data_IF_307052287119
#
_entry.id   IF_307052287119
#
_cell.length_a   1.000
_cell.length_b   1.000
_cell.length_c   1.000
_cell.angle_alpha   90.00
_cell.angle_beta   90.00
_cell.angle_gamma   90.00
#
_symmetry.space_group_name_H-M   'P 1'
#
loop_
_entity.id
_entity.type
_entity.pdbx_description
1 polymer ?
#
# COMPACT_ATOMS: atom_id res chain seq x y z
N UNK A 1 25.03 -19.61 -5.99
CA UNK A 1 25.06 -20.99 -5.02
C UNK A 1 23.68 -21.43 -4.42
N UNK A 2 22.94 -22.13 -4.75
CA UNK A 2 22.16 -22.45 -3.96
C UNK A 2 22.07 -22.47 -2.36
N UNK A 3 21.74 -22.09 -1.22
CA UNK A 3 21.64 -22.43 0.16
C UNK A 3 21.10 -23.64 0.43
N UNK A 4 20.93 -24.28 1.26
CA UNK A 4 20.20 -26.06 1.20
C UNK A 4 18.56 -25.75 1.47
N UNK A 5 18.25 -24.61 1.42
CA UNK A 5 16.50 -24.34 2.28
C UNK A 5 15.74 -23.17 1.48
N UNK A 6 15.80 -23.09 0.05
CA UNK A 6 15.15 -21.93 -0.17
C UNK A 6 15.50 -20.53 -0.72
N UNK A 7 14.82 -19.09 -0.45
CA UNK A 7 15.49 -18.15 -0.93
C UNK A 7 15.07 -17.17 0.37
N UNK A 8 15.38 -16.06 0.16
CA UNK A 8 15.16 -14.81 1.13
C UNK A 8 13.65 -14.09 1.01
N UNK A 9 13.08 -15.11 -0.18
CA UNK A 9 11.49 -15.10 -0.35
C UNK A 9 10.78 -16.20 -0.07
N UNK A 10 11.17 -17.44 -0.03
CA UNK A 10 10.44 -18.55 0.54
C UNK A 10 11.34 -19.49 0.75
N UNK A 11 11.24 -19.88 1.73
CA UNK A 11 11.56 -21.14 2.24
C UNK A 11 10.78 -22.52 1.84
N UNK A 12 11.94 -23.80 1.22
CA UNK A 12 11.16 -24.73 0.62
C UNK A 12 12.34 -25.38 -0.18
N UNK A 13 11.93 -26.59 -0.09
CA UNK A 13 13.31 -27.56 -0.46
C UNK A 13 12.84 -28.35 -1.76
N UNK A 14 12.53 -27.33 -2.92
CA UNK A 14 12.34 -27.30 -4.25
C UNK A 14 12.55 -26.40 -5.18
N UNK A 15 13.05 -26.48 -6.22
CA UNK A 15 13.23 -25.38 -7.59
C UNK A 15 11.91 -25.70 -8.91
N UNK A 16 11.40 -24.58 -9.20
CA UNK A 16 9.97 -23.81 -10.32
C UNK A 16 10.82 -24.48 -11.22
N UNK A 17 10.47 -25.32 -12.08
CA UNK A 17 10.68 -25.39 -13.67
C UNK A 17 9.64 -24.04 -14.45
N UNK A 18 10.49 -22.91 -14.67
CA UNK A 18 9.80 -22.04 -15.18
C UNK A 18 9.27 -22.39 -16.25
N UNK A 19 7.78 -21.89 -16.86
CA UNK A 19 7.11 -22.53 -18.16
C UNK A 19 7.69 -21.89 -19.38
N UNK A 20 8.31 -20.29 -19.16
CA UNK A 20 8.70 -19.33 -19.99
C UNK A 20 9.84 -20.23 -20.85
N UNK A 21 10.78 -19.94 -19.92
CA UNK A 21 12.23 -20.61 -20.44
C UNK A 21 12.75 -22.02 -20.02
N UNK A 22 12.14 -22.99 -19.36
CA UNK A 22 12.22 -24.38 -19.00
C UNK A 22 13.25 -24.30 -17.96
N UNK A 23 13.85 -23.20 -17.64
CA UNK A 23 14.97 -23.12 -16.75
C UNK A 23 14.58 -23.50 -14.94
N UNK A 24 15.39 -24.11 -14.03
CA UNK A 24 14.86 -23.87 -12.86
C UNK A 24 15.66 -23.01 -11.50
N UNK A 25 14.54 -22.45 -10.94
CA UNK A 25 14.57 -21.49 -9.99
C UNK A 25 13.54 -21.58 -8.94
N UNK A 26 14.57 -21.55 -7.34
CA UNK A 26 14.15 -21.46 -5.97
C UNK A 26 12.61 -20.74 -6.28
N UNK A 27 12.58 -19.70 -6.77
CA UNK A 27 11.14 -19.00 -7.20
C UNK A 27 11.19 -18.23 -7.98
N UNK A 28 9.54 -17.73 -8.86
CA UNK A 28 9.49 -16.95 -9.53
C UNK A 28 10.06 -15.88 -9.19
N UNK A 29 10.31 -14.91 -8.12
CA UNK A 29 10.89 -13.58 -7.69
C UNK A 29 12.53 -14.05 -8.11
N UNK A 30 13.38 -14.93 -7.76
CA UNK A 30 14.49 -15.24 -8.97
C UNK A 30 14.56 -15.66 -9.68
N UNK A 31 13.89 -16.08 -10.22
CA UNK A 31 13.55 -15.52 -11.84
C UNK A 31 13.39 -14.53 -12.36
N UNK A 32 12.62 -13.94 -11.83
CA UNK A 32 12.11 -12.47 -12.02
C UNK A 32 13.47 -11.28 -11.95
N UNK A 33 14.25 -11.59 -11.25
CA UNK A 33 15.34 -10.92 -10.89
C UNK A 33 16.88 -11.12 -12.01
N UNK A 34 16.86 -12.12 -12.48
CA UNK A 34 17.69 -12.91 -13.39
C UNK A 34 17.59 -12.89 -14.36
N UNK A 35 16.19 -12.56 -15.00
CA UNK A 35 15.78 -12.77 -15.89
C UNK A 35 14.86 -11.74 -16.92
N UNK A 36 15.14 -11.13 -17.69
CA UNK A 36 14.50 -9.85 -18.46
C UNK A 36 13.30 -10.16 -18.78
N UNK A 37 12.46 -11.08 -18.40
CA UNK A 37 10.71 -11.34 -17.98
C UNK A 37 10.61 -12.02 -17.48
N UNK A 38 9.00 -11.90 -17.12
CA UNK A 38 8.18 -12.54 -15.46
C UNK A 38 7.64 -13.99 -15.79
N UNK A 39 8.33 -14.55 -14.62
CA UNK A 39 7.33 -15.73 -14.95
C UNK A 39 6.39 -15.74 -14.16
N UNK A 40 5.45 -16.19 -14.98
CA UNK A 40 3.92 -16.65 -14.57
C UNK A 40 3.51 -18.01 -13.94
N UNK A 41 3.42 -17.69 -12.38
CA UNK A 41 3.32 -18.57 -11.55
C UNK A 41 2.13 -19.77 -11.48
N UNK A 42 1.01 -19.45 -12.25
CA UNK A 42 0.08 -19.99 -12.50
C UNK A 42 -0.07 -21.38 -13.61
N UNK A 43 1.11 -21.28 -14.57
CA UNK A 43 1.71 -22.34 -15.49
C UNK A 43 2.61 -23.00 -15.12
N UNK A 44 3.41 -22.93 -13.63
CA UNK A 44 3.95 -24.16 -13.29
C UNK A 44 3.21 -25.09 -13.10
N UNK A 45 3.90 -26.44 -13.81
CA UNK A 45 3.66 -27.52 -13.71
C UNK A 45 4.32 -29.10 -13.11
N UNK A 46 6.30 -28.40 -13.22
CA UNK A 46 6.95 -29.23 -12.96
C UNK A 46 7.92 -28.52 -11.86
N UNK A 47 8.26 -29.48 -10.83
CA UNK A 47 9.27 -28.78 -9.74
C UNK A 47 10.53 -29.98 -9.61
N UNK A 48 11.94 -29.59 -9.27
CA UNK A 48 12.38 -30.51 -8.87
C UNK A 48 12.99 -30.48 -7.72
N UNK A 49 12.88 -31.88 -7.06
CA UNK A 49 13.52 -31.74 -5.49
C UNK A 49 14.82 -31.44 -5.71
N UNK A 50 15.29 -30.86 -4.24
CA UNK A 50 16.41 -29.83 -3.84
C UNK A 50 17.02 -31.34 -3.39
N UNK A 51 16.48 -32.27 -2.52
CA UNK A 51 17.16 -33.71 -1.90
C UNK A 51 17.49 -34.41 -3.03
N UNK A 52 16.94 -35.36 -3.72
CA UNK A 52 17.24 -36.26 -4.81
C UNK A 52 17.17 -35.78 -6.16
N UNK A 53 16.86 -34.59 -6.72
CA UNK A 53 16.81 -34.08 -8.07
C UNK A 53 15.76 -34.32 -8.88
N UNK A 54 14.85 -35.33 -8.44
CA UNK A 54 14.02 -35.83 -8.97
C UNK A 54 12.96 -34.44 -9.58
N UNK A 55 12.93 -34.45 -11.17
CA UNK A 55 11.75 -34.00 -11.78
C UNK A 55 10.67 -34.79 -11.90
N UNK A 56 9.35 -33.40 -11.33
CA UNK A 56 8.22 -34.48 -11.04
C UNK A 56 7.13 -33.21 -10.93
N UNK A 57 5.85 -33.88 -11.24
CA UNK A 57 4.96 -32.21 -11.25
C UNK A 57 5.05 -31.86 -9.99
N UNK A 58 3.92 -30.74 -10.12
CA UNK A 58 4.00 -29.92 -8.73
C UNK A 58 2.95 -30.31 -7.67
N UNK A 59 3.42 -30.81 -6.26
CA UNK A 59 3.05 -31.36 -5.58
C UNK A 59 3.45 -30.99 -4.25
N UNK A 60 2.85 -31.08 -3.25
CA UNK A 60 3.26 -30.70 -1.52
C UNK A 60 4.71 -31.65 -1.44
N UNK A 61 4.64 -32.62 -1.86
CA UNK A 61 5.88 -33.62 -1.14
C UNK A 61 6.57 -34.20 -2.60
N UNK A 62 7.77 -34.94 -2.14
CA UNK A 62 8.75 -35.63 -3.62
C UNK A 62 8.04 -36.93 -3.78
N UNK A 63 8.27 -37.10 -4.87
CA UNK A 63 7.43 -38.82 -5.06
C UNK A 63 8.65 -39.63 -5.01
N UNK A 64 9.96 -39.44 -4.97
CA UNK A 64 11.45 -40.08 -4.70
C UNK A 64 11.60 -40.33 -3.09
N UNK A 65 11.58 -39.53 -2.59
CA UNK A 65 12.56 -39.07 -1.09
C UNK A 65 11.43 -38.52 -0.23
N UNK A 66 10.15 -38.67 -0.58
CA UNK A 66 9.26 -38.15 0.24
C UNK A 66 9.22 -36.90 1.18
N UNK A 67 10.09 -36.15 1.12
CA UNK A 67 10.62 -34.90 1.70
C UNK A 67 9.43 -34.03 1.80
N UNK A 68 9.36 -32.99 2.10
CA UNK A 68 7.63 -32.30 2.10
C UNK A 68 9.12 -30.88 1.60
N UNK A 69 8.29 -30.76 0.07
CA UNK A 69 9.02 -29.29 -0.08
C UNK A 69 8.70 -27.89 0.70
N UNK A 70 7.26 -27.73 1.39
CA UNK A 70 7.06 -26.68 2.42
C UNK A 70 5.74 -26.75 2.97
N UNK A 71 5.67 -26.39 4.88
CA UNK A 71 4.71 -26.70 5.60
C UNK A 71 3.38 -26.05 4.41
N UNK A 72 3.02 -25.42 4.07
CA UNK A 72 2.02 -24.63 2.53
C UNK A 72 2.25 -25.21 1.65
N UNK A 73 1.66 -25.00 1.02
CA UNK A 73 0.84 -25.67 -0.67
C UNK A 73 0.09 -25.23 -1.19
N UNK A 74 0.43 -24.00 -2.23
CA UNK A 74 -0.98 -23.70 -2.70
C UNK A 74 -0.76 -24.46 -4.08
N UNK A 75 -1.97 -25.21 -4.65
CA UNK A 75 -1.95 -25.56 -6.13
C UNK A 75 -2.05 -24.85 -7.24
N UNK A 76 -3.16 -23.75 -6.85
CA UNK A 76 -3.36 -22.73 -7.52
C UNK A 76 -2.21 -21.61 -8.27
N UNK A 77 -1.85 -21.18 -6.88
CA UNK A 77 -0.72 -20.57 -7.11
C UNK A 77 0.80 -20.95 -7.22
N UNK A 78 1.02 -22.20 -7.40
CA UNK A 78 2.13 -23.39 -7.18
C UNK A 78 3.30 -22.46 -6.41
N UNK A 79 2.48 -22.04 -5.11
CA UNK A 79 3.37 -21.40 -3.29
C UNK A 79 4.03 -22.45 -2.84
N UNK A 80 4.86 -22.74 -2.74
CA UNK A 80 5.66 -23.37 -1.61
C UNK A 80 6.26 -22.66 -0.65
N UNK A 81 6.08 -23.07 0.94
CA UNK A 81 6.68 -21.87 1.73
C UNK A 81 6.43 -22.50 2.99
N UNK A 82 7.46 -22.11 4.27
CA UNK A 82 6.88 -22.23 5.43
C UNK A 82 5.32 -21.96 6.21
N UNK A 83 4.93 -22.17 7.03
CA UNK A 83 3.83 -21.69 7.62
C UNK A 83 3.93 -20.23 8.24
N UNK A 84 3.33 -19.10 7.80
CA UNK A 84 3.38 -17.77 8.29
C UNK A 84 1.25 -17.63 8.44
N UNK A 85 1.18 -18.70 8.73
CA UNK A 85 -0.44 -18.49 8.33
C UNK A 85 -1.07 -18.29 7.09
N UNK A 86 -0.58 -18.15 6.32
CA UNK A 86 -1.04 -17.83 4.92
C UNK A 86 -2.36 -18.41 4.28
N UNK A 87 -2.88 -18.05 3.17
CA UNK A 87 -4.22 -18.55 2.63
C UNK A 87 -4.38 -18.25 1.44
N UNK A 88 -4.89 -18.81 0.81
CA UNK A 88 -5.43 -18.26 -0.87
C UNK A 88 -6.77 -17.74 -0.43
N UNK A 89 -6.80 -16.22 -1.35
CA UNK A 89 -7.84 -15.72 -1.26
C UNK A 89 -8.76 -15.82 -2.80
N UNK A 90 -9.62 -17.00 -2.71
CA UNK A 90 -10.06 -17.09 -4.39
C UNK A 90 -10.63 -15.66 -4.86
N UNK A 91 -11.08 -15.17 -4.40
CA UNK A 91 -11.56 -14.08 -5.34
C UNK A 91 -10.17 -12.58 -5.63
N UNK A 92 -9.20 -12.77 -5.22
CA UNK A 92 -7.92 -12.13 -5.32
C UNK A 92 -7.56 -12.84 -6.35
N UNK A 93 -7.42 -14.73 -6.76
CA UNK A 93 -6.42 -15.67 -7.28
C UNK A 93 -5.24 -15.59 -6.88
N UNK A 94 -4.67 -15.08 -5.44
CA UNK A 94 -3.33 -14.98 -4.83
C UNK A 94 -3.32 -15.33 -3.58
N UNK A 95 -2.17 -15.72 -2.91
CA UNK A 95 -1.91 -16.07 -1.36
C UNK A 95 -1.45 -14.76 -0.86
N UNK A 96 -2.25 -14.65 0.55
CA UNK A 96 -2.31 -13.64 1.24
C UNK A 96 -1.59 -14.45 2.58
N UNK A 97 -1.00 -12.92 3.35
CA UNK A 97 -0.43 -13.50 4.89
C UNK A 97 -1.17 -13.35 5.29
N UNK A 98 -1.60 -14.35 6.54
CA UNK A 98 -2.86 -13.96 7.27
C UNK A 98 -2.27 -14.13 8.74
N UNK A 99 -3.14 -14.93 10.11
CA UNK A 99 -3.97 -15.95 9.32
C UNK A 99 -5.51 -15.41 8.72
N UNK A 100 -6.31 -16.06 8.38
CA UNK A 100 -7.53 -15.53 7.45
C UNK A 100 -8.82 -15.12 8.34
N UNK A 101 -8.90 -15.86 9.38
CA UNK A 101 -9.75 -14.87 10.25
C UNK A 101 -9.64 -13.46 10.63
N UNK A 102 -8.29 -12.89 10.59
CA UNK A 102 -8.22 -11.44 10.62
C UNK A 102 -8.27 -10.72 9.65
N UNK A 103 -8.86 -11.14 8.41
CA UNK A 103 -8.92 -10.59 6.96
C UNK A 103 -10.37 -11.09 6.16
N UNK A 104 -10.71 -10.40 5.54
CA UNK A 104 -12.00 -10.42 5.02
C UNK A 104 -11.77 -9.94 3.42
N UNK A 105 -12.75 -10.54 2.48
CA UNK A 105 -12.18 -9.98 1.47
C UNK A 105 -13.43 -8.56 0.90
N UNK A 106 -13.57 -7.30 0.61
CA UNK A 106 -14.29 -6.96 0.06
C UNK A 106 -14.63 -6.92 -1.19
N UNK A 107 -15.43 -7.62 -1.85
CA UNK A 107 -15.81 -7.62 -3.38
C UNK A 107 -16.09 -6.48 -3.78
N UNK A 108 -16.39 -5.78 -3.68
CA UNK A 108 -16.54 -4.28 -4.32
C UNK A 108 -15.19 -3.31 -4.17
N UNK A 109 -14.35 -3.28 -3.27
CA UNK A 109 -13.20 -2.83 -3.18
C UNK A 109 -11.98 -3.74 -4.18
N UNK A 110 -12.64 -5.04 -4.27
CA UNK A 110 -11.57 -5.84 -4.81
C UNK A 110 -10.26 -6.10 -4.10
N UNK A 111 -10.35 -6.08 -2.63
CA UNK A 111 -9.51 -6.08 -1.68
C UNK A 111 -9.27 -6.91 -0.30
N UNK A 112 -8.18 -7.57 0.17
CA UNK A 112 -8.60 -8.17 1.20
C UNK A 112 -8.09 -7.22 2.33
N UNK A 113 -9.20 -6.74 3.12
CA UNK A 113 -8.79 -5.60 4.79
C UNK A 113 -8.73 -6.48 5.66
N UNK A 114 -7.68 -5.88 6.51
CA UNK A 114 -8.19 -6.37 7.90
C UNK A 114 -9.74 -6.55 8.65
N UNK A 115 -9.57 -7.09 9.35
CA UNK A 115 -11.23 -7.65 9.82
C UNK A 115 -11.50 -6.17 10.91
N UNK A 116 -10.87 -4.99 11.68
CA UNK A 116 -11.33 -3.96 11.97
C UNK A 116 -11.95 -2.97 10.76
N UNK A 117 -11.47 -2.91 9.87
CA UNK A 117 -12.21 -2.27 8.06
C UNK A 117 -13.69 -2.85 8.01
N UNK A 118 -13.74 -4.26 8.50
CA UNK A 118 -15.28 -3.82 8.29
C UNK A 118 -16.87 -3.58 8.85
N UNK A 119 -17.09 -3.16 7.92
CA UNK A 119 -18.55 -1.77 7.97
C UNK A 119 -18.12 -0.37 8.05
N UNK A 120 -16.32 -0.36 8.32
CA UNK A 120 -16.08 0.98 8.77
C UNK A 120 -15.21 1.67 7.47
N UNK A 121 -14.62 0.83 6.52
CA UNK A 121 -13.73 1.60 5.60
C UNK A 121 -14.79 2.57 4.40
N UNK A 122 -14.22 3.54 3.88
CA UNK A 122 -14.71 3.78 2.95
C UNK A 122 -14.11 3.07 1.33
N UNK A 123 -15.12 2.30 1.01
CA UNK A 123 -15.03 1.63 -0.28
C UNK A 123 -15.14 2.13 -1.13
N UNK A 124 -13.95 2.41 -2.20
CA UNK A 124 -13.65 3.07 -3.35
C UNK A 124 -13.78 1.36 -4.47
N UNK A 125 -14.31 1.88 -5.31
CA UNK A 125 -14.58 0.23 -6.36
C UNK A 125 -13.24 0.19 -7.13
N UNK A 126 -12.91 -0.98 -7.14
CA UNK A 126 -11.69 -1.71 -7.94
C UNK A 126 -10.22 -0.83 -7.24
N UNK A 127 -9.93 -0.26 -6.26
CA UNK A 127 -8.91 0.47 -5.67
C UNK A 127 -7.63 -0.51 -6.13
N UNK A 128 -8.44 -1.47 -5.63
CA UNK A 128 -6.78 -2.23 -5.66
C UNK A 128 -6.03 -2.36 -6.87
N UNK A 129 -6.66 -2.31 -8.07
CA UNK A 129 -6.41 -2.17 -8.95
C UNK A 129 -5.44 -1.14 -9.47
N UNK A 130 -5.10 -0.40 -9.58
CA UNK A 130 -4.58 0.96 -9.61
C UNK A 130 -3.40 0.95 -9.02
N UNK A 131 -1.86 1.50 -9.32
CA UNK A 131 -0.29 1.28 -9.23
C UNK A 131 -0.44 2.71 -8.30
N UNK A 132 -0.08 2.23 -7.06
CA UNK A 132 0.75 2.85 -5.99
C UNK A 132 1.08 4.22 -6.95
N UNK A 133 0.47 5.52 -6.77
CA UNK A 133 0.81 6.54 -7.41
C UNK A 133 2.34 7.37 -6.33
N UNK A 134 2.78 6.74 -6.10
CA UNK A 134 4.42 7.18 -5.13
C UNK A 134 5.68 6.46 -5.72
N UNK A 135 5.65 5.22 -6.20
CA UNK A 135 6.57 4.58 -6.63
C UNK A 135 5.99 3.81 -8.17
N UNK A 136 4.93 4.47 -8.74
CA UNK A 136 4.12 3.60 -9.98
C UNK A 136 4.33 1.98 -9.59
N UNK A 137 4.14 1.11 -9.27
CA UNK A 137 4.53 0.07 -9.22
C UNK A 137 2.68 -0.84 -8.60
N UNK A 138 2.49 -1.44 -8.94
CA UNK A 138 1.56 -2.54 -8.92
C UNK A 138 1.19 -2.91 -7.40
N UNK A 139 -0.32 -2.89 -7.00
CA UNK A 139 -0.47 -2.49 -5.55
C UNK A 139 -1.26 -4.04 -5.35
N UNK A 140 -1.62 -4.67 -6.28
CA UNK A 140 -2.92 -5.82 -6.07
C UNK A 140 -1.82 -6.90 -6.15
N UNK A 141 -1.05 -7.52 -6.68
CA UNK A 141 0.42 -8.65 -6.55
C UNK A 141 1.22 -8.13 -5.67
N UNK A 142 1.38 -6.84 -5.61
CA UNK A 142 2.58 -6.90 -4.49
C UNK A 142 2.49 -7.42 -3.44
N UNK A 143 4.20 -7.77 -2.65
CA UNK A 143 3.85 -8.59 -1.78
C UNK A 143 3.95 -7.25 -0.91
N UNK A 144 4.59 -6.09 -0.98
CA UNK A 144 4.40 -4.97 0.35
C UNK A 144 3.03 -4.72 0.31
N UNK A 145 2.32 -5.14 1.85
CA UNK A 145 0.95 -4.68 2.34
C UNK A 145 0.86 -3.31 1.72
N UNK A 146 -0.26 -2.95 1.63
CA UNK A 146 -1.44 -1.90 1.38
C UNK A 146 -1.55 -1.43 2.18
N UNK A 147 -1.46 0.68 2.26
CA UNK A 147 -2.08 1.25 3.13
C UNK A 147 -3.14 1.78 2.83
N UNK A 148 -4.30 1.74 3.30
CA UNK A 148 -5.83 2.57 3.26
C UNK A 148 -5.70 3.73 3.93
N UNK A 149 -5.64 5.10 3.36
CA UNK A 149 -5.36 6.21 3.79
C UNK A 149 -7.15 6.66 4.37
N UNK A 150 -7.12 8.11 5.18
CA UNK A 150 -8.51 8.28 5.25
C UNK A 150 -9.83 8.49 4.14
N UNK A 151 -9.28 8.96 2.95
CA UNK A 151 -9.37 9.49 2.21
C UNK A 151 -10.11 7.88 0.89
N UNK A 152 -9.70 7.21 0.88
CA UNK A 152 -9.74 5.60 0.42
C UNK A 152 -8.50 5.52 -0.80
N UNK A 153 -7.64 5.91 -1.04
CA UNK A 153 -7.20 5.63 -1.51
C UNK A 153 -6.00 4.97 -1.25
N UNK A 154 -5.49 3.80 -1.99
CA UNK A 154 -4.21 2.99 -1.48
C UNK A 154 -2.85 3.54 -1.82
N UNK A 155 -1.90 3.10 -0.35
CA UNK A 155 -0.42 3.40 -1.05
C UNK A 155 0.59 2.11 -0.33
N UNK A 156 1.47 1.40 -1.13
CA UNK A 156 2.45 0.73 -0.59
C UNK A 156 3.02 1.37 0.57
N UNK A 157 2.74 0.40 2.04
CA UNK A 157 3.31 0.63 3.29
C UNK A 157 4.55 1.03 3.37
N UNK A 158 5.50 0.71 2.70
CA UNK A 158 6.74 1.41 2.13
C UNK A 158 6.55 3.20 2.10
N UNK A 159 5.99 3.08 0.83
CA UNK A 159 5.86 4.51 -0.02
C UNK A 159 5.00 5.45 1.49
N UNK A 160 3.69 5.10 2.24
CA UNK A 160 3.42 5.52 3.08
C UNK A 160 3.95 5.78 4.20
N UNK A 161 4.93 5.15 5.03
CA UNK A 161 6.27 5.52 5.93
C UNK A 161 7.44 6.23 5.08
N UNK A 162 7.26 6.50 3.83
CA UNK A 162 8.01 7.40 3.67
C UNK A 162 7.49 8.55 3.68
N UNK A 163 6.46 9.23 3.06
CA UNK A 163 5.31 9.90 3.25
C UNK A 163 5.87 10.64 4.75
N UNK A 164 5.51 9.69 5.65
CA UNK A 164 5.34 10.50 6.93
C UNK A 164 6.98 10.65 7.61
N UNK A 165 7.64 10.11 6.95
CA UNK A 165 9.27 10.26 7.32
C UNK A 165 9.96 11.88 6.79
N UNK A 166 8.94 12.11 5.78
CA UNK A 166 9.37 13.99 5.14
C UNK A 166 8.19 14.28 5.24
N UNK A 167 7.40 14.27 5.95
CA UNK A 167 6.24 15.12 6.11
C UNK A 167 5.21 15.68 5.18
N UNK A 168 5.17 14.25 4.17
CA UNK A 168 4.08 14.91 3.44
C UNK A 168 3.29 14.34 3.45
N UNK A 169 2.20 14.77 4.29
CA UNK A 169 0.84 14.93 5.14
C UNK A 169 -0.21 14.59 3.93
N UNK A 170 -0.22 15.24 2.55
CA UNK A 170 -1.76 15.09 1.59
C UNK A 170 -1.32 13.87 0.87
N UNK A 171 -2.53 13.23 0.66
CA UNK A 171 -2.26 11.93 -0.68
C UNK A 171 -2.10 12.74 -1.95
N UNK A 172 -1.14 12.31 -2.21
CA UNK A 172 -0.56 12.51 -3.88
C UNK A 172 -2.21 12.60 -4.85
N UNK A 173 -2.87 11.90 -4.62
CA UNK A 173 -4.06 12.08 -5.30
C UNK A 173 -5.33 12.81 -5.26
N UNK A 174 -5.35 13.61 -4.42
CA UNK A 174 -6.89 14.39 -4.07
C UNK A 174 -6.55 15.30 -2.82
N UNK A 175 -5.13 15.79 -2.27
CA UNK A 175 -4.69 16.20 -1.42
C UNK A 175 -5.05 15.98 0.40
N UNK A 176 -6.37 15.52 0.44
CA UNK A 176 -6.72 15.11 1.48
C UNK A 176 -5.56 14.37 2.74
N UNK A 177 -5.52 14.99 3.43
CA UNK A 177 -4.34 14.28 4.86
C UNK A 177 -4.35 12.95 5.32
N UNK A 178 -3.02 12.43 4.54
CA UNK A 178 -3.02 11.19 4.75
C UNK A 178 -3.44 10.35 6.56
N UNK A 179 -3.02 11.19 7.49
CA UNK A 179 -3.35 10.77 8.71
C UNK A 179 -4.04 11.59 9.45
N UNK A 180 -3.61 11.79 10.70
CA UNK A 180 -4.28 12.73 11.91
C UNK A 180 -3.55 13.79 12.32
N UNK A 181 -3.91 14.84 11.84
CA UNK A 181 -2.81 15.98 11.75
C UNK A 181 -3.27 17.18 12.84
N UNK A 182 -4.51 16.41 14.10
CA UNK A 182 -4.64 16.91 15.20
C UNK A 182 -3.78 17.65 15.63
N UNK A 183 -2.02 16.88 16.31
CA UNK A 183 -1.58 17.99 16.61
C UNK A 183 -1.08 18.95 16.07
N UNK A 184 -1.01 18.92 14.81
CA UNK A 184 -0.10 19.44 14.18
C UNK A 184 -0.87 21.27 14.26
N UNK A 185 -2.27 20.94 14.22
CA UNK A 185 -3.24 21.69 14.03
C UNK A 185 -3.33 22.46 15.11
N UNK A 186 -3.35 21.82 16.27
CA UNK A 186 -3.00 22.43 17.64
C UNK A 186 -1.51 23.78 17.65
N UNK A 187 -0.39 22.80 17.17
CA UNK A 187 0.56 24.05 17.03
C UNK A 187 0.59 25.36 16.23
N UNK A 188 -0.67 24.77 14.88
CA UNK A 188 -0.56 25.76 14.39
C UNK A 188 -1.10 27.07 15.12
N UNK A 189 -2.73 27.06 15.39
CA UNK A 189 -3.51 27.52 16.77
C UNK A 189 -2.78 28.43 17.74
N UNK A 190 -1.75 28.01 18.30
CA UNK A 190 -0.60 28.86 18.94
C UNK A 190 -0.09 29.69 18.44
N UNK A 191 0.41 29.28 17.32
CA UNK A 191 1.26 29.88 16.73
C UNK A 191 0.50 31.47 16.39
N UNK A 192 -0.30 31.47 16.17
CA UNK A 192 -1.52 32.13 15.19
C UNK A 192 -1.67 33.22 16.26
N UNK A 193 -2.06 32.54 17.64
CA UNK A 193 -2.65 33.61 18.85
C UNK A 193 -1.42 33.89 19.19
N UNK A 194 0.39 33.94 19.41
CA UNK A 194 1.13 34.71 19.61
C UNK A 194 1.56 35.55 18.60
N UNK A 195 1.03 35.75 17.23
CA UNK A 195 1.76 36.25 15.69
C UNK A 195 0.36 37.03 15.25
N UNK A 196 -0.22 38.17 16.26
CA UNK A 196 -1.25 38.99 15.73
C UNK A 196 -1.02 39.53 14.08
N UNK A 197 -1.97 39.92 13.33
CA UNK A 197 -1.86 40.19 12.14
C UNK A 197 -1.74 41.68 11.74
N UNK A 198 -0.59 42.47 11.18
CA UNK A 198 -0.74 43.85 11.07
C UNK A 198 -2.35 44.15 10.57
N UNK A 199 -2.02 45.63 11.38
CA UNK A 199 -3.29 46.37 11.51
C UNK A 199 -3.76 46.20 10.07
N UNK A 200 -3.28 46.84 9.10
CA UNK A 200 -3.78 46.27 7.56
C UNK A 200 -4.49 45.35 7.38
N UNK A 201 -4.27 44.42 7.66
CA UNK A 201 -5.05 43.44 7.53
C UNK A 201 -5.78 42.67 8.63
N UNK A 202 -5.87 43.25 9.99
CA UNK A 202 -6.79 42.31 10.96
C UNK A 202 -8.36 42.88 10.55
N UNK A 203 -8.73 41.78 10.22
CA UNK A 203 -10.29 41.33 10.90
C UNK A 203 -10.25 41.14 8.81
N UNK A 204 -9.46 40.61 8.01
CA UNK A 204 -9.84 40.36 6.89
C UNK A 204 -9.81 39.49 7.18
N UNK A 205 -10.77 38.46 5.87
CA UNK A 205 -11.18 37.22 5.61
C UNK A 205 -11.29 36.64 4.45
N UNK A 206 -10.99 35.47 4.37
CA UNK A 206 -11.01 34.79 2.78
C UNK A 206 -11.73 33.94 2.39
N UNK A 207 -12.63 32.99 1.40
CA UNK A 207 -13.31 32.30 0.91
C UNK A 207 -11.95 31.08 0.55
N UNK A 208 -12.64 30.23 1.24
CA UNK A 208 -11.34 28.53 1.61
C UNK A 208 -12.53 27.54 1.11
N UNK A 209 -11.78 26.50 0.61
CA UNK A 209 -12.23 24.78 0.35
C UNK A 209 -11.18 24.37 1.25
N UNK A 210 -11.81 23.49 2.16
CA UNK A 210 -10.77 22.44 2.58
C UNK A 210 -10.56 21.16 2.00
N UNK A 211 -9.72 20.84 2.00
CA UNK A 211 -9.31 19.22 1.46
C UNK A 211 -9.74 18.21 2.18
N UNK A 212 -10.24 18.23 3.90
CA UNK A 212 -10.33 17.24 4.28
C UNK A 212 -11.90 17.09 4.26
N UNK A 213 -12.61 18.20 4.63
CA UNK A 213 -13.79 17.52 4.84
C UNK A 213 -14.45 18.24 3.83
N UNK A 214 -14.61 18.94 2.35
CA UNK A 214 -14.74 19.66 1.29
C UNK A 214 -15.59 20.93 1.31
N UNK A 215 -15.91 21.23 2.56
CA UNK A 215 -16.89 22.41 2.98
C UNK A 215 -15.83 23.51 2.61
N UNK A 216 -16.58 24.38 2.07
CA UNK A 216 -16.45 25.77 1.45
C UNK A 216 -16.70 26.85 2.77
N UNK A 217 -15.44 27.85 3.40
CA UNK A 217 -16.09 28.55 4.57
C UNK A 217 -15.76 29.98 4.12
N UNK A 218 -15.79 31.19 4.58
CA UNK A 218 -15.32 32.08 4.94
C UNK A 218 -14.62 32.45 6.42
N UNK A 219 -13.79 32.61 6.42
CA UNK A 219 -12.59 32.35 7.31
C UNK A 219 -11.71 33.58 7.70
N UNK A 220 -10.99 33.79 8.84
CA UNK A 220 -10.34 34.75 9.15
C UNK A 220 -8.99 34.80 8.42
N UNK A 221 -8.57 35.76 7.40
CA UNK A 221 -7.12 35.62 7.36
C UNK A 221 -6.01 35.89 7.82
N UNK A 222 -4.96 34.39 7.86
CA UNK A 222 -3.68 34.60 8.81
C UNK A 222 -2.60 33.95 7.99
N UNK A 223 -1.59 34.94 7.63
CA UNK A 223 -0.44 33.64 6.77
C UNK A 223 0.20 32.67 6.93
N UNK A 224 0.38 32.62 8.49
CA UNK A 224 0.49 30.45 8.99
C UNK A 224 -0.34 29.58 8.29
N UNK A 225 -1.72 30.12 8.03
CA UNK A 225 -2.76 28.94 8.08
C UNK A 225 -4.21 30.13 8.08
N UNK A 226 -5.23 28.89 7.19
CA UNK A 226 -6.57 29.33 7.70
C UNK A 226 -7.04 28.34 7.83
N UNK A 227 -7.49 28.25 8.75
CA UNK A 227 -8.72 27.13 9.45
C UNK A 227 -10.28 26.95 9.48
N UNK A 228 -10.09 25.96 8.90
CA UNK A 228 -11.77 25.53 8.75
C UNK A 228 -12.73 25.53 9.55
N UNK A 229 -13.59 26.50 9.22
CA UNK A 229 -14.97 26.58 10.54
C UNK A 229 -15.36 25.25 10.37
N UNK A 230 -15.75 24.09 9.30
CA UNK A 230 -16.18 22.82 9.59
C UNK A 230 -15.78 21.56 10.45
N UNK A 231 -14.02 21.89 10.63
CA UNK A 231 -13.44 20.76 10.72
C UNK A 231 -12.43 20.84 11.26
N UNK A 232 -12.06 22.13 11.57
CA UNK A 232 -10.96 22.72 11.96
C UNK A 232 -9.01 22.68 11.98
N UNK A 233 -9.45 21.68 10.21
CA UNK A 233 -8.47 21.62 9.47
C UNK A 233 -7.72 23.07 9.06
N UNK A 234 -6.37 23.05 9.22
CA UNK A 234 -5.56 23.65 8.13
C UNK A 234 -5.14 23.22 6.80
N UNK A 235 -5.60 22.58 6.19
CA UNK A 235 -5.53 21.79 5.05
C UNK A 235 -6.47 22.08 3.67
N UNK A 236 -6.08 23.58 3.71
CA UNK A 236 -7.08 24.51 3.11
C UNK A 236 -6.86 25.38 1.73
N UNK A 237 -7.08 25.68 0.73
CA UNK A 237 -6.48 26.05 -0.35
C UNK A 237 -7.93 27.30 -0.41
N UNK A 238 -7.20 28.57 -0.91
CA UNK A 238 -8.07 29.67 -1.57
C UNK A 238 -8.71 30.13 -2.71
N UNK A 239 -10.06 30.11 -2.75
CA UNK A 239 -10.93 30.06 -3.67
C UNK A 239 -10.52 31.21 -4.67
N UNK A 240 -10.08 31.17 -5.13
CA UNK A 240 -9.30 32.27 -6.20
C UNK A 240 -10.70 32.28 -7.36
N UNK A 241 -11.16 33.07 -7.28
CA UNK A 241 -12.14 33.56 -8.96
C UNK A 241 -11.53 33.58 -9.57
N UNK A 242 -10.70 32.55 -10.50
CA UNK A 242 -10.21 32.38 -11.56
C UNK A 242 -8.20 32.00 -11.33
N UNK A 243 -7.68 31.20 -11.49
CA UNK A 243 -6.78 30.61 -11.27
C UNK A 243 -5.90 30.30 -10.09
N UNK A 244 -5.87 28.73 -9.81
CA UNK A 244 -5.10 28.21 -8.39
C UNK A 244 -3.80 29.07 -8.07
N UNK A 245 -3.45 29.45 -7.59
CA UNK A 245 -2.12 29.76 -7.01
C UNK A 245 -2.24 29.10 -5.69
N UNK A 246 -1.01 27.97 -5.89
CA UNK A 246 -0.50 27.32 -4.52
C UNK A 246 0.63 28.55 -3.82
N UNK A 247 -0.27 28.87 -3.00
CA UNK A 247 0.95 30.06 -1.77
C UNK A 247 1.62 28.42 -1.09
N UNK A 248 2.93 28.27 -2.05
CA UNK A 248 3.75 27.66 -1.18
C UNK A 248 4.72 28.11 0.12
N UNK A 249 4.36 28.46 0.97
CA UNK A 249 5.29 29.02 1.65
C UNK A 249 6.71 28.40 2.57
N UNK A 250 7.25 28.26 1.82
CA UNK A 250 8.33 27.39 2.46
C UNK A 250 8.96 28.42 3.44
N UNK A 251 8.64 28.11 4.46
CA UNK A 251 9.96 28.63 6.17
C UNK A 251 10.70 27.65 6.18
N UNK A 252 11.81 28.13 5.54
CA UNK A 252 13.05 27.98 5.81
C UNK A 252 13.67 29.16 6.79
N UNK A 253 13.67 28.89 7.86
CA UNK A 253 15.02 29.20 9.00
C UNK A 253 15.20 28.09 9.49
#
# INVERSE_FOLDING_TARGET
MASPAGCEHYVRSCLLKAPCCGKLYVCRLCHDAEENHQMDRFRVREVQCSECQTVQQAQQTCQQCNVQFGEYYCDICHLFDKDKKQYHCQPCGICRIGPREKYFHCEKCNLCLAQDLLGNHKCVENVSRQNCPVCMEDIHTSRIGAHVLPCGHLLHKTCFDDMVRTGAYRCPLCMHSAWSMEDHWDQIDKEIAQSPMPTEYQGATVKIICNDCQAHCTVPFHVLGMKCSSCGSYNTCCCCSGTVSYVLFKFTQ
#
